data_IF_773745906452
#
_entry.id   IF_773745906452
#
_cell.length_a   1.000
_cell.length_b   1.000
_cell.length_c   1.000
_cell.angle_alpha   90.00
_cell.angle_beta   90.00
_cell.angle_gamma   90.00
#
_symmetry.space_group_name_H-M   'P 1'
#
loop_
_entity.id
_entity.type
_entity.pdbx_description
1 polymer ?
#
# COMPACT_ATOMS: atom_id res chain seq x y z
N UNK A 1 -14.66 6.02 -22.35
CA UNK A 1 -14.83 5.99 -20.94
C UNK A 1 -15.81 5.95 -20.20
N UNK A 2 -16.40 5.85 -19.09
CA UNK A 2 -17.76 5.90 -18.38
C UNK A 2 -17.92 7.08 -17.12
N UNK A 3 -16.36 7.38 -16.46
CA UNK A 3 -16.30 7.84 -15.22
C UNK A 3 -16.06 9.02 -15.18
N UNK A 4 -15.83 9.45 -16.70
CA UNK A 4 -15.56 11.43 -16.97
C UNK A 4 -17.43 11.83 -16.74
N UNK A 5 -18.49 10.91 -16.73
CA UNK A 5 -20.15 11.76 -16.72
C UNK A 5 -20.43 11.73 -15.43
N UNK A 6 -20.55 11.03 -14.67
CA UNK A 6 -20.32 11.35 -12.78
C UNK A 6 -19.88 10.92 -12.00
N UNK A 7 -19.54 12.41 -11.27
CA UNK A 7 -18.95 12.29 -10.14
C UNK A 7 -18.93 11.10 -9.30
N UNK A 8 -20.39 10.82 -8.96
CA UNK A 8 -20.45 9.80 -7.97
C UNK A 8 -19.87 8.43 -8.65
N UNK A 9 -19.34 8.25 -9.69
CA UNK A 9 -18.87 6.76 -9.81
C UNK A 9 -17.52 7.28 -9.52
N UNK A 10 -16.78 8.10 -9.38
CA UNK A 10 -15.49 8.87 -8.99
C UNK A 10 -15.16 8.13 -7.56
N UNK A 11 -16.36 9.12 -6.95
CA UNK A 11 -15.99 9.03 -5.18
C UNK A 11 -16.68 7.44 -4.88
N UNK A 12 -17.47 6.75 -5.60
CA UNK A 12 -17.76 5.22 -5.63
C UNK A 12 -16.26 4.27 -5.31
N UNK A 13 -15.58 4.66 -6.52
CA UNK A 13 -14.60 3.85 -6.88
C UNK A 13 -13.25 4.24 -5.74
N UNK A 14 -13.31 5.79 -5.41
CA UNK A 14 -12.19 5.81 -4.41
C UNK A 14 -12.44 5.57 -3.09
N UNK A 15 -13.46 5.46 -2.63
CA UNK A 15 -13.96 4.57 -1.82
C UNK A 15 -14.20 3.21 -1.17
N UNK A 16 -14.02 2.49 -2.52
CA UNK A 16 -14.07 1.35 -2.49
C UNK A 16 -12.56 1.05 -2.07
N UNK A 17 -11.67 1.55 -3.04
CA UNK A 17 -10.41 2.09 -3.24
C UNK A 17 -9.79 1.90 -1.95
N UNK A 18 -10.45 2.85 -0.79
CA UNK A 18 -9.92 3.23 0.63
C UNK A 18 -10.08 2.05 1.39
N UNK A 19 -11.13 1.47 1.12
CA UNK A 19 -11.68 0.22 2.16
C UNK A 19 -10.74 -0.93 1.90
N UNK A 20 -10.07 -0.97 0.45
CA UNK A 20 -9.06 -1.95 0.23
C UNK A 20 -7.86 -2.11 0.58
N UNK A 21 -7.50 -0.59 0.95
CA UNK A 21 -6.13 -0.42 1.41
C UNK A 21 -6.15 0.02 3.15
N UNK A 22 -7.48 0.21 3.78
CA UNK A 22 -7.42 -0.09 5.14
C UNK A 22 -7.76 -1.86 5.57
N UNK A 23 -8.38 -2.45 4.89
CA UNK A 23 -7.75 -4.33 5.06
C UNK A 23 -6.07 -4.12 4.54
N UNK A 24 -5.39 -3.62 3.84
CA UNK A 24 -4.24 -4.29 3.90
C UNK A 24 -3.13 -3.53 5.15
N UNK A 25 -3.77 -2.85 5.78
CA UNK A 25 -3.02 -1.83 6.34
C UNK A 25 -3.12 -2.59 7.85
N UNK A 26 -4.54 -3.71 8.08
CA UNK A 26 -4.98 -4.10 9.03
C UNK A 26 -4.16 -5.52 9.17
N UNK A 27 -3.95 -6.17 8.21
CA UNK A 27 -3.70 -7.44 7.68
C UNK A 27 -1.91 -6.83 8.04
N UNK A 28 -1.27 -5.96 7.87
CA UNK A 28 -0.10 -5.59 8.47
C UNK A 28 0.13 -5.38 9.38
N UNK A 29 -0.82 -4.78 9.86
CA UNK A 29 -0.85 -4.28 11.82
C UNK A 29 -1.01 -5.71 12.41
N UNK A 30 -1.79 -6.44 12.62
CA UNK A 30 -1.48 -7.63 12.90
C UNK A 30 -0.03 -8.64 13.02
N UNK A 31 0.41 -8.39 11.80
CA UNK A 31 1.70 -9.01 11.79
C UNK A 31 2.96 -8.32 12.99
N UNK A 32 2.62 -6.71 12.74
CA UNK A 32 3.44 -5.94 13.58
C UNK A 32 2.87 -6.49 14.92
N UNK A 33 2.04 -6.42 15.34
CA UNK A 33 1.55 -6.58 16.94
C UNK A 33 1.96 -8.08 17.32
N UNK A 34 2.15 -9.01 16.79
CA UNK A 34 2.25 -10.43 16.58
C UNK A 34 3.93 -10.33 17.51
N UNK A 35 4.83 -9.49 17.50
CA UNK A 35 6.59 -9.30 17.53
C UNK A 35 6.94 -8.70 18.88
N UNK A 36 7.33 -9.23 19.80
CA UNK A 36 7.84 -8.22 20.70
C UNK A 36 8.90 -6.94 20.27
N UNK A 37 9.31 -7.24 19.00
CA UNK A 37 11.02 -6.47 18.81
C UNK A 37 10.56 -5.86 17.97
N UNK A 38 10.27 -4.37 18.42
CA UNK A 38 10.01 -3.86 16.87
C UNK A 38 11.91 -2.70 16.69
N UNK A 39 11.90 -2.50 15.67
CA UNK A 39 12.85 -1.67 15.29
C UNK A 39 12.62 -0.27 14.91
N UNK A 40 12.87 0.46 16.03
CA UNK A 40 12.48 2.11 16.17
C UNK A 40 12.89 2.61 15.10
N UNK A 41 14.36 2.49 14.99
CA UNK A 41 14.91 3.34 14.28
C UNK A 41 14.83 3.32 12.66
N UNK A 42 14.54 2.09 12.64
CA UNK A 42 13.26 1.63 10.67
C UNK A 42 12.47 1.99 10.86
N UNK A 43 11.30 2.09 11.99
CA UNK A 43 9.98 2.48 12.09
C UNK A 43 10.08 4.02 11.84
N UNK A 44 10.98 5.02 12.49
CA UNK A 44 11.37 6.33 12.50
C UNK A 44 11.75 6.70 10.63
N UNK A 45 12.65 5.88 10.20
CA UNK A 45 12.80 6.36 8.98
C UNK A 45 11.75 6.20 8.01
N UNK A 46 11.11 5.44 8.30
CA UNK A 46 10.04 5.17 7.41
C UNK A 46 8.83 5.99 7.63
N UNK A 47 8.78 6.39 8.56
CA UNK A 47 7.41 7.75 9.69
C UNK A 47 8.29 8.80 8.10
N UNK A 48 9.59 9.30 8.27
CA UNK A 48 9.88 10.71 7.60
C UNK A 48 10.08 10.11 6.02
N UNK A 49 10.79 9.63 5.31
CA UNK A 49 10.88 8.84 4.29
C UNK A 49 8.98 9.04 3.37
N UNK A 50 8.16 8.43 4.02
CA UNK A 50 6.69 8.55 3.56
C UNK A 50 6.09 9.65 3.56
N UNK A 51 6.49 10.21 4.79
CA UNK A 51 5.78 11.29 5.52
C UNK A 51 6.03 12.64 4.17
N UNK A 52 7.37 12.52 4.19
CA UNK A 52 8.15 13.60 3.37
C UNK A 52 7.27 13.07 2.31
N UNK A 53 7.56 12.18 1.29
CA UNK A 53 6.53 11.92 0.43
C UNK A 53 5.06 11.92 0.57
N UNK A 54 4.81 12.29 1.12
CA UNK A 54 3.10 12.40 1.40
C UNK A 54 2.93 14.09 1.07
N UNK A 55 3.98 14.62 2.21
CA UNK A 55 3.98 16.06 2.05
C UNK A 55 3.85 16.67 0.65
N UNK A 56 4.86 16.57 0.19
CA UNK A 56 5.30 16.44 -1.23
C UNK A 56 4.56 16.27 -2.33
N UNK A 57 3.82 15.08 -2.46
CA UNK A 57 2.68 14.64 -3.18
C UNK A 57 1.30 16.09 -3.05
N UNK A 58 0.85 15.76 -1.65
CA UNK A 58 -0.38 17.22 -1.79
C UNK A 58 -0.01 18.26 -1.88
N UNK A 59 1.48 18.68 -1.60
CA UNK A 59 1.40 20.05 -2.01
C UNK A 59 1.94 20.32 -3.55
N UNK A 60 1.98 19.43 -4.47
CA UNK A 60 2.56 19.27 -5.71
C UNK A 60 1.28 19.45 -6.64
N UNK A 61 0.17 18.68 -5.92
CA UNK A 61 -1.27 18.44 -6.04
C UNK A 61 -2.46 19.37 -5.84
N UNK A 62 -2.42 19.95 -4.80
CA UNK A 62 -2.78 21.43 -4.24
C UNK A 62 -3.22 22.11 -5.29
N UNK A 63 -2.90 22.58 -5.71
CA UNK A 63 -3.58 23.88 -7.20
C UNK A 63 -4.19 22.78 -7.95
N UNK A 64 -4.50 21.93 -8.33
CA UNK A 64 -5.75 20.94 -9.38
C UNK A 64 -6.30 20.33 -8.05
N UNK A 65 -6.72 20.28 -7.13
CA UNK A 65 -7.78 19.58 -6.02
C UNK A 65 -8.78 20.28 -6.10
N UNK A 66 -9.08 21.55 -6.03
CA UNK A 66 -10.35 21.83 -5.96
C UNK A 66 -11.19 21.43 -4.34
N UNK A 67 -12.66 21.14 -4.49
CA UNK A 67 -13.08 20.65 -3.06
C UNK A 67 -12.67 18.80 -2.68
N UNK A 68 -11.66 18.24 -3.42
CA UNK A 68 -11.27 17.22 -3.60
C UNK A 68 -9.86 16.80 -2.70
N UNK A 69 -9.75 17.66 -2.37
CA UNK A 69 -8.20 18.35 -0.99
C UNK A 69 -8.29 17.04 0.01
N UNK A 70 -9.91 17.13 0.91
CA UNK A 70 -10.30 16.02 1.58
C UNK A 70 -9.98 14.57 1.26
N UNK A 71 -10.51 14.56 0.68
CA UNK A 71 -10.39 13.07 0.13
C UNK A 71 -9.17 12.34 -0.35
N UNK A 72 -8.10 13.42 -1.23
CA UNK A 72 -7.16 12.99 -1.60
C UNK A 72 -5.98 12.73 -0.45
N UNK A 73 -6.15 13.87 -0.04
CA UNK A 73 -5.25 13.96 1.36
C UNK A 73 -5.26 12.73 2.56
N UNK A 74 -6.94 12.15 2.81
CA UNK A 74 -6.81 11.20 3.46
C UNK A 74 -6.09 10.38 2.71
N UNK A 75 -6.61 9.78 0.99
CA UNK A 75 -6.18 8.78 0.12
C UNK A 75 -4.53 8.62 0.83
N UNK A 76 -3.72 9.84 0.46
CA UNK A 76 -2.57 9.98 0.64
C UNK A 76 -1.58 9.73 2.27
N UNK A 77 -2.75 9.99 3.11
CA UNK A 77 -2.25 9.34 4.43
C UNK A 77 -2.06 7.93 4.52
N UNK A 78 -3.43 7.81 4.03
CA UNK A 78 -3.60 5.79 4.79
C UNK A 78 -2.68 4.89 3.38
N UNK A 79 -1.93 5.32 2.19
CA UNK A 79 -1.48 5.16 1.35
C UNK A 79 0.31 4.79 1.86
N UNK A 80 0.40 6.07 2.39
CA UNK A 80 1.82 6.28 3.49
C UNK A 80 1.72 5.26 4.31
N UNK A 81 0.90 5.33 5.28
CA UNK A 81 0.45 4.55 6.52
C UNK A 81 1.03 2.95 6.18
N UNK A 82 0.27 2.63 5.07
CA UNK A 82 0.06 1.18 4.35
C UNK A 82 1.15 0.51 4.08
N UNK A 83 2.25 1.32 2.98
CA UNK A 83 4.14 1.35 2.91
C UNK A 83 4.92 1.40 4.08
N UNK A 84 4.38 2.36 5.24
CA UNK A 84 5.08 1.97 6.49
C UNK A 84 5.30 0.91 6.86
N UNK A 85 3.76 0.11 7.30
CA UNK A 85 3.37 -0.90 7.95
C UNK A 85 4.14 -1.78 7.27
N UNK A 86 4.29 -1.74 5.78
CA UNK A 86 5.00 -2.67 4.83
C UNK A 86 6.64 -3.07 4.93
N UNK A 87 7.43 -1.90 5.34
CA UNK A 87 8.83 -1.55 5.58
C UNK A 87 9.00 -1.93 6.93
N UNK A 88 7.96 -2.08 7.80
CA UNK A 88 8.13 -2.59 9.38
C UNK A 88 7.86 -3.82 9.69
N UNK A 89 7.51 -4.49 8.85
CA UNK A 89 7.51 -6.25 8.54
C UNK A 89 9.25 -6.44 8.23
N UNK A 90 9.88 -6.22 7.98
CA UNK A 90 11.34 -6.35 7.65
C UNK A 90 11.81 -7.15 9.79
N UNK A 91 12.31 -8.25 9.40
CA UNK A 91 13.09 -9.73 10.36
C UNK A 91 11.48 -9.81 11.40
N UNK A 92 10.42 -9.41 10.68
CA UNK A 92 9.08 -10.02 11.56
C UNK A 92 8.33 -10.81 10.44
N UNK A 93 8.82 -11.23 9.50
CA UNK A 93 8.33 -12.43 8.66
C UNK A 93 9.69 -12.90 7.58
N UNK A 94 9.22 -14.13 6.91
CA UNK A 94 10.60 -14.73 5.94
C UNK A 94 10.59 -13.25 5.24
N UNK A 95 11.96 -13.07 4.56
CA UNK A 95 12.29 -12.55 3.39
C UNK A 95 11.78 -12.38 2.56
N UNK A 96 11.21 -13.38 2.02
CA UNK A 96 10.85 -13.46 0.66
C UNK A 96 9.20 -12.93 0.71
N UNK A 97 8.17 -12.71 1.92
CA UNK A 97 7.21 -12.39 2.35
C UNK A 97 7.66 -11.45 2.56
N UNK A 98 8.47 -10.33 2.87
CA UNK A 98 8.79 -9.08 3.42
C UNK A 98 9.03 -8.44 2.19
N UNK A 99 9.49 -8.85 0.81
CA UNK A 99 10.35 -8.58 -0.39
C UNK A 99 9.03 -8.12 -1.29
N UNK A 100 8.31 -8.95 -1.41
CA UNK A 100 7.41 -9.26 -2.41
C UNK A 100 6.24 -8.34 -1.56
N UNK A 101 5.80 -7.93 -0.40
CA UNK A 101 5.13 -7.33 0.49
C UNK A 101 5.16 -5.60 0.34
N UNK A 102 6.49 -5.17 0.68
CA UNK A 102 7.48 -4.22 -0.06
C UNK A 102 7.27 -3.67 -1.40
N UNK A 103 7.65 -4.40 -2.10
CA UNK A 103 7.33 -4.11 -3.17
C UNK A 103 6.03 -3.78 -4.30
N UNK A 104 5.13 -4.51 -3.31
CA UNK A 104 3.98 -4.27 -3.73
C UNK A 104 3.25 -3.77 -3.10
N UNK A 105 3.69 -2.81 -1.83
CA UNK A 105 3.10 -1.62 -1.29
C UNK A 105 3.85 -0.35 -2.11
N UNK A 106 5.01 -0.75 -2.60
CA UNK A 106 6.28 0.52 -3.44
C UNK A 106 4.86 0.68 -5.34
N UNK A 107 4.85 -0.67 -5.56
CA UNK A 107 3.97 -0.63 -6.83
C UNK A 107 2.40 0.25 -6.41
N UNK A 108 2.07 -0.05 -5.69
CA UNK A 108 1.31 0.72 -5.14
C UNK A 108 0.68 2.13 -4.94
N UNK A 109 1.79 2.41 -4.38
CA UNK A 109 2.05 4.06 -4.20
C UNK A 109 2.35 4.91 -5.35
N UNK A 110 2.98 4.10 -6.07
CA UNK A 110 3.75 4.65 -7.85
C UNK A 110 2.24 4.52 -8.78
N UNK A 111 1.90 3.43 -8.30
CA UNK A 111 0.33 3.95 -9.79
C UNK A 111 -1.03 4.79 -8.85
N UNK A 112 -1.22 4.95 -7.68
CA UNK A 112 -1.99 6.25 -6.77
C UNK A 112 -1.76 7.22 -6.98
N UNK A 113 -0.03 7.62 -6.79
CA UNK A 113 0.67 8.86 -7.49
C UNK A 113 0.66 9.33 -8.84
N UNK A 114 0.82 8.03 -9.92
CA UNK A 114 0.60 8.37 -11.25
C UNK A 114 -1.12 8.69 -11.57
N UNK A 115 -2.10 8.01 -10.91
CA UNK A 115 -3.67 8.27 -10.84
C UNK A 115 -3.44 9.64 -10.59
N UNK A 116 -3.21 10.06 -9.23
CA UNK A 116 -3.25 11.51 -9.23
C UNK A 116 -2.89 12.42 -9.43
N UNK A 117 -1.58 12.41 -10.47
CA UNK A 117 -1.16 13.15 -11.20
C UNK A 117 -1.98 13.10 -12.24
N UNK A 118 -1.99 12.69 -12.92
CA UNK A 118 -2.97 11.97 -14.12
C UNK A 118 -4.80 12.97 -13.99
N UNK A 119 -5.26 13.03 -12.82
CA UNK A 119 -6.30 13.62 -12.69
C UNK A 119 -6.56 14.94 -11.88
N UNK A 120 -4.91 15.46 -11.12
CA UNK A 120 -4.87 16.64 -10.73
C UNK A 120 -4.01 17.40 -10.76
N UNK A 121 -3.08 17.05 -11.59
CA UNK A 121 -2.12 17.92 -11.90
C UNK A 121 -1.83 18.38 -13.36
N UNK A 122 -2.06 16.77 -14.17
CA UNK A 122 -1.44 17.14 -15.48
C UNK A 122 -1.66 15.42 -16.23
N UNK A 123 -2.73 15.58 -17.18
CA UNK A 123 -2.89 14.38 -18.15
C UNK A 123 -1.82 14.09 -19.00
N UNK A 124 -1.41 12.79 -19.03
CA UNK A 124 -0.32 12.12 -20.03
C UNK A 124 -0.66 10.94 -20.66
N UNK A 125 -0.11 11.14 -21.97
CA UNK A 125 -0.25 9.88 -22.86
C UNK A 125 0.04 8.33 -21.95
N UNK A 126 -0.88 7.38 -22.42
CA UNK A 126 -1.10 6.44 -21.73
C UNK A 126 -0.85 5.96 -20.36
N UNK A 127 -1.23 7.34 -19.42
CA UNK A 127 -1.37 7.13 -17.94
C UNK A 127 -2.79 5.51 -17.15
N UNK A 128 -3.73 5.76 -18.01
CA UNK A 128 -4.06 4.31 -17.85
C UNK A 128 -3.73 2.84 -17.91
N UNK A 129 -2.60 2.93 -18.90
CA UNK A 129 -2.19 1.41 -19.19
C UNK A 129 -0.92 1.48 -17.78
N UNK A 130 0.00 2.39 -17.89
CA UNK A 130 0.66 2.76 -16.26
C UNK A 130 0.28 2.81 -15.34
N UNK A 131 -1.26 2.97 -14.99
CA UNK A 131 -1.92 2.75 -13.39
C UNK A 131 -2.14 1.59 -13.37
N UNK A 132 -2.84 0.90 -14.51
CA UNK A 132 -3.29 -0.35 -14.48
C UNK A 132 -2.05 -1.68 -14.73
N UNK A 133 -0.91 -1.09 -15.11
CA UNK A 133 -0.08 -2.22 -14.88
C UNK A 133 1.11 -2.27 -13.35
N UNK A 134 1.03 -0.82 -12.89
CA UNK A 134 1.82 -1.21 -11.71
C UNK A 134 0.60 -1.39 -10.47
N UNK A 135 -0.66 -0.57 -10.82
CA UNK A 135 -1.43 -1.90 -10.01
C UNK A 135 -1.67 -3.42 -10.13
N UNK A 136 -2.02 -3.66 -11.13
CA UNK A 136 -1.85 -5.25 -10.91
C UNK A 136 -0.87 -6.05 -10.65
N UNK A 137 0.82 -5.10 -10.51
CA UNK A 137 1.97 -5.49 -10.04
C UNK A 137 2.28 -5.41 -8.60
N UNK A 138 1.01 -4.62 -7.70
CA UNK A 138 1.07 -4.24 -6.84
C UNK A 138 -0.04 -5.16 -6.23
N UNK A 139 -0.95 -5.68 -6.37
CA UNK A 139 -1.66 -6.92 -6.27
C UNK A 139 -1.26 -8.62 -6.14
N UNK A 140 -0.68 -8.56 -7.31
CA UNK A 140 0.53 -9.56 -7.42
C UNK A 140 1.03 -9.49 -6.47
N UNK A 141 2.00 -8.78 -6.03
CA UNK A 141 3.05 -8.85 -4.77
C UNK A 141 2.36 -8.84 -3.78
N UNK A 142 1.96 -8.31 -3.19
CA UNK A 142 0.87 -8.20 -1.88
C UNK A 142 0.22 -9.51 -1.95
N UNK A 143 -0.35 -10.03 -2.70
CA UNK A 143 -0.88 -11.45 -2.78
C UNK A 143 -0.01 -12.51 -2.66
N UNK A 144 1.20 -12.67 -3.33
CA UNK A 144 2.28 -13.45 -3.48
C UNK A 144 2.85 -13.34 -2.55
N UNK A 145 3.05 -12.33 -1.57
CA UNK A 145 4.07 -12.17 -0.19
C UNK A 145 2.86 -12.85 1.00
N UNK A 146 1.47 -12.45 0.82
CA UNK A 146 0.92 -12.93 1.65
C UNK A 146 0.75 -14.63 1.96
N UNK A 147 0.56 -15.41 0.98
CA UNK A 147 0.69 -16.82 0.75
C UNK A 147 1.79 -17.26 1.10
N UNK A 148 2.82 -17.04 0.99
CA UNK A 148 4.06 -17.11 1.06
C UNK A 148 4.10 -16.95 2.91
N UNK A 149 4.00 -15.96 3.46
CA UNK A 149 3.72 -16.02 4.89
C UNK A 149 3.27 -17.66 5.35
N UNK A 150 1.94 -17.51 4.83
CA UNK A 150 1.08 -18.72 5.36
C UNK A 150 2.08 -20.07 5.48
N UNK A 151 2.36 -20.11 3.53
CA UNK A 151 2.99 -21.68 3.89
C UNK A 151 4.25 -21.76 5.03
N UNK A 152 5.21 -20.87 5.31
CA UNK A 152 5.90 -21.10 6.04
C UNK A 152 5.33 -21.19 7.41
N UNK A 153 4.54 -20.42 7.97
CA UNK A 153 3.64 -20.97 9.62
C UNK A 153 3.37 -22.22 9.46
N UNK A 154 2.62 -23.02 8.54
CA UNK A 154 2.13 -24.10 8.24
C UNK A 154 3.23 -25.37 8.06
N UNK A 155 4.20 -24.82 7.98
CA UNK A 155 5.17 -25.96 7.63
C UNK A 155 6.14 -26.01 8.93
N UNK A 156 6.25 -24.63 9.28
CA UNK A 156 6.99 -25.22 11.16
C UNK A 156 5.84 -25.57 11.94
N UNK A 157 4.73 -25.59 11.53
CA UNK A 157 3.53 -26.42 12.72
C UNK A 157 3.43 -27.34 12.30
N UNK A 158 4.11 -28.12 11.41
CA UNK A 158 3.69 -29.75 10.87
C UNK A 158 5.17 -30.42 11.17
N UNK A 159 6.11 -29.15 11.44
CA UNK A 159 7.31 -30.01 12.06
C UNK A 159 7.73 -30.24 13.49
N UNK A 160 6.69 -29.14 14.15
CA UNK A 160 6.99 -29.38 15.33
C UNK A 160 5.76 -30.29 16.51
N UNK A 161 4.68 -30.57 15.72
CA UNK A 161 3.85 -31.40 15.72
C UNK A 161 4.81 -33.09 15.55
N UNK A 162 5.60 -32.88 14.73
CA UNK A 162 6.22 -34.36 14.45
C UNK A 162 6.96 -34.85 15.07
N UNK A 163 8.02 -33.57 15.93
CA UNK A 163 9.00 -33.89 17.07
C UNK A 163 8.26 -34.03 18.12
N UNK A 164 7.05 -33.78 18.16
CA UNK A 164 6.69 -33.89 19.77
C UNK A 164 5.77 -35.54 19.67
N UNK A 165 5.39 -36.44 18.97
CA UNK A 165 4.98 -37.94 19.03
C UNK A 165 6.31 -38.40 19.27
#
# INVERSE_FOLDING_TARGET
MMVDKNPNFFIAGLVAFLLAQLSYITAFYLDFKQKITHNKVLFLIAVLVFGIFCISLFNYLSPGLGDLKIPVLCSAIIISTMAIFAMNRYRMVNRVSFIMIFLGAIFFLASDTALAIDKFAKSYAYSGIIIMSTYMLAQYYITRGALEKDVNQISFNIIFIDLSI
#
